data_IF_098113232445
#
_entry.id   IF_098113232445
#
_cell.length_a   1.000
_cell.length_b   1.000
_cell.length_c   1.000
_cell.angle_alpha   90.00
_cell.angle_beta   90.00
_cell.angle_gamma   90.00
#
_symmetry.space_group_name_H-M   'P 1'
#
loop_
_entity.id
_entity.type
_entity.pdbx_description
1 polymer ?
#
# COMPACT_ATOMS: atom_id res chain seq x y z
N UNK A 1 9.08 6.23 -10.63
CA UNK A 1 8.44 5.11 -10.61
C UNK A 1 7.59 5.06 -9.49
N UNK A 2 6.02 4.69 -9.68
CA UNK A 2 5.20 4.85 -8.53
C UNK A 2 5.78 3.37 -7.88
N UNK A 3 6.08 3.17 -6.18
CA UNK A 3 6.40 2.17 -5.80
C UNK A 3 4.71 2.19 -4.66
N UNK A 4 4.44 1.01 -4.75
CA UNK A 4 3.81 0.54 -3.70
C UNK A 4 4.28 -0.21 -2.37
N UNK A 5 3.84 0.69 -1.17
CA UNK A 5 4.44 -0.25 -0.13
C UNK A 5 3.53 -0.99 1.08
N UNK A 6 3.91 -1.51 1.58
CA UNK A 6 3.69 -2.42 2.99
C UNK A 6 4.05 -2.61 4.22
N UNK A 7 3.11 -2.31 4.90
CA UNK A 7 1.99 -1.45 5.11
C UNK A 7 2.05 -0.15 4.78
N UNK A 8 1.08 0.35 4.38
CA UNK A 8 0.67 1.28 3.20
C UNK A 8 0.31 2.32 3.67
N UNK A 9 0.55 2.15 5.03
CA UNK A 9 0.53 3.46 6.09
C UNK A 9 1.90 4.28 6.59
N UNK A 10 3.20 2.98 6.13
CA UNK A 10 4.07 2.85 6.57
C UNK A 10 4.76 4.94 6.24
N UNK A 11 5.45 5.64 7.25
CA UNK A 11 5.77 6.89 7.06
C UNK A 11 6.97 6.54 6.32
N UNK A 12 8.05 5.79 7.25
CA UNK A 12 9.43 5.01 7.38
C UNK A 12 9.76 4.41 5.63
N UNK A 13 8.90 3.66 5.05
CA UNK A 13 9.01 3.22 4.06
C UNK A 13 8.72 4.41 2.91
N UNK A 14 7.76 4.98 3.15
CA UNK A 14 7.50 6.20 2.44
C UNK A 14 8.91 7.13 2.63
N UNK A 15 9.23 7.59 3.07
CA UNK A 15 10.60 8.11 3.44
C UNK A 15 11.42 7.85 2.32
N UNK A 16 11.83 6.84 2.38
CA UNK A 16 12.96 6.34 1.99
C UNK A 16 12.87 6.27 0.44
N UNK A 17 11.53 6.01 0.21
CA UNK A 17 11.13 5.65 -1.34
C UNK A 17 11.44 7.59 -1.90
N UNK A 18 11.09 8.19 -1.62
CA UNK A 18 10.73 9.52 -1.66
C UNK A 18 11.97 10.24 -1.79
N UNK A 19 13.31 9.83 -0.84
CA UNK A 19 14.59 10.32 -0.65
C UNK A 19 15.60 9.62 -2.10
N UNK A 20 14.86 8.59 -2.80
CA UNK A 20 15.68 8.54 -3.79
C UNK A 20 14.71 8.83 -5.06
N UNK A 21 14.10 9.75 -4.91
CA UNK A 21 13.08 10.41 -6.52
C UNK A 21 12.49 9.20 -7.02
N UNK A 22 11.88 8.63 -5.73
CA UNK A 22 10.55 7.77 -6.69
C UNK A 22 9.14 8.20 -6.00
N UNK A 23 7.93 7.57 -6.28
CA UNK A 23 6.47 8.10 -5.75
C UNK A 23 6.26 6.67 -4.96
N UNK A 24 5.95 7.13 -3.72
CA UNK A 24 5.38 6.16 -3.09
C UNK A 24 3.73 6.10 -2.92
N UNK A 25 3.49 5.17 -3.20
CA UNK A 25 1.71 4.54 -3.40
C UNK A 25 1.49 4.65 -1.63
N UNK A 26 0.67 5.56 -1.12
CA UNK A 26 0.43 5.77 0.06
C UNK A 26 -1.27 5.92 0.57
N UNK A 27 -1.55 4.93 1.36
CA UNK A 27 -2.98 4.84 1.43
C UNK A 27 -3.67 6.46 2.00
N UNK A 28 -2.70 7.17 2.78
CA UNK A 28 -2.99 8.55 3.31
C UNK A 28 -2.99 9.49 1.97
N UNK A 29 -2.48 9.57 1.07
CA UNK A 29 -2.91 10.05 0.09
C UNK A 29 -4.30 9.95 -0.68
N UNK A 30 -4.44 8.96 -0.77
CA UNK A 30 -6.16 8.57 -1.25
C UNK A 30 -7.02 8.86 -0.03
N UNK A 31 -7.13 8.38 1.08
CA UNK A 31 -8.22 9.28 2.49
C UNK A 31 -7.90 10.82 2.21
N UNK A 32 -6.73 11.09 2.32
CA UNK A 32 -6.85 12.55 2.09
C UNK A 32 -7.90 13.44 1.32
N UNK A 33 -7.79 12.89 -0.10
CA UNK A 33 -8.74 13.11 -1.33
C UNK A 33 -9.84 12.91 -1.23
N UNK A 34 -10.46 12.41 -0.07
CA UNK A 34 -11.75 11.93 -0.17
C UNK A 34 -12.61 12.63 1.40
N UNK A 35 -11.64 13.24 2.49
CA UNK A 35 -12.09 13.68 3.75
C UNK A 35 -11.88 15.44 3.18
N UNK A 36 -11.28 16.16 2.58
CA UNK A 36 -10.57 17.40 2.38
C UNK A 36 -11.65 17.96 1.26
N UNK A 37 -12.75 17.02 0.61
CA UNK A 37 -13.36 17.25 -0.46
C UNK A 37 -14.32 18.41 -0.12
N UNK A 38 -14.66 19.70 -0.01
CA UNK A 38 -15.27 21.14 -0.23
C UNK A 38 -16.87 20.84 -0.52
N UNK A 39 -17.40 19.66 -0.31
CA UNK A 39 -18.80 19.49 -0.64
C UNK A 39 -19.59 20.03 0.55
N UNK A 40 -20.67 21.29 0.43
CA UNK A 40 -21.41 22.26 1.02
C UNK A 40 -22.51 21.00 1.74
N UNK A 41 -22.81 20.37 1.46
CA UNK A 41 -23.85 19.98 1.45
C UNK A 41 -23.83 18.36 1.93
N UNK A 42 -22.68 18.07 2.85
CA UNK A 42 -22.78 16.70 3.20
C UNK A 42 -21.19 16.68 4.20
N UNK A 43 -21.63 16.27 5.18
CA UNK A 43 -19.99 15.59 5.77
C UNK A 43 -18.97 15.03 5.16
N UNK A 44 -18.19 15.28 5.48
CA UNK A 44 -17.40 14.57 4.28
C UNK A 44 -17.19 12.90 4.60
N UNK A 45 -17.91 12.33 3.47
CA UNK A 45 -18.01 11.37 3.34
C UNK A 45 -16.39 10.13 2.91
N UNK A 46 -15.83 9.35 4.22
CA UNK A 46 -14.64 8.35 4.12
C UNK A 46 -15.46 7.20 3.17
N UNK A 47 -16.59 6.52 3.04
CA UNK A 47 -17.07 5.54 1.87
C UNK A 47 -17.98 5.74 1.57
N UNK A 48 -18.89 5.53 0.42
CA UNK A 48 -20.06 5.30 -0.41
C UNK A 48 -20.67 4.03 -0.77
N UNK A 49 -22.42 3.30 -0.70
CA UNK A 49 -22.51 2.58 -1.55
C UNK A 49 -21.90 2.50 -2.64
N UNK A 50 -21.10 2.93 -3.42
CA UNK A 50 -20.85 2.94 -4.85
C UNK A 50 -19.10 2.26 -4.53
N UNK A 51 -18.54 2.42 -3.19
CA UNK A 51 -17.22 1.94 -3.05
C UNK A 51 -17.29 0.03 -2.98
N UNK A 52 -18.03 -0.31 -2.39
CA UNK A 52 -18.30 -1.54 -2.83
C UNK A 52 -18.07 -2.28 -3.88
N UNK A 53 -18.94 -1.84 -4.85
CA UNK A 53 -19.05 -1.89 -6.19
C UNK A 53 -17.90 -1.99 -6.92
N UNK A 54 -17.12 -0.68 -6.77
CA UNK A 54 -15.91 -0.48 -7.24
C UNK A 54 -14.50 -1.47 -6.89
N UNK A 55 -14.85 -2.27 -5.45
CA UNK A 55 -14.29 -2.97 -4.99
C UNK A 55 -14.19 -4.66 -5.54
N UNK A 56 -15.61 -4.85 -5.86
CA UNK A 56 -15.46 -6.67 -6.84
C UNK A 56 -14.77 -6.19 -8.06
N UNK A 57 -14.22 -5.62 -8.23
CA UNK A 57 -12.65 -5.87 -9.13
C UNK A 57 -11.53 -6.56 -9.07
N UNK A 58 -11.33 -6.46 -7.16
CA UNK A 58 -10.20 -6.65 -6.57
C UNK A 58 -10.71 -7.87 -5.75
N UNK A 59 -11.88 -7.79 -5.52
CA UNK A 59 -12.48 -8.91 -4.02
C UNK A 59 -13.68 -9.72 -4.83
N UNK A 60 -14.13 -11.22 -4.26
CA UNK A 60 -14.93 -11.37 -4.55
C UNK A 60 -16.16 -11.04 -4.11
N UNK A 61 -17.31 -11.76 -4.45
CA UNK A 61 -18.57 -11.25 -3.71
C UNK A 61 -19.41 -11.38 -2.35
N UNK A 62 -18.59 -12.76 -2.12
CA UNK A 62 -19.01 -13.48 -0.79
C UNK A 62 -17.81 -12.84 0.13
N UNK A 63 -16.88 -11.91 -0.20
CA UNK A 63 -16.19 -11.10 0.65
C UNK A 63 -17.11 -10.26 1.40
N UNK A 64 -16.59 -9.43 2.88
CA UNK A 64 -17.67 -8.89 3.63
C UNK A 64 -17.26 -7.45 2.66
N UNK A 65 -18.73 -6.56 2.89
CA UNK A 65 -18.40 -5.27 2.68
C UNK A 65 -17.33 -4.13 2.89
N UNK A 66 -16.74 -4.45 4.17
CA UNK A 66 -16.00 -3.82 4.39
C UNK A 66 -14.89 -4.11 4.22
N UNK A 67 -14.48 -5.27 3.39
CA UNK A 67 -12.78 -5.54 2.52
C UNK A 67 -13.20 -5.02 1.23
N UNK A 68 -14.64 -5.32 0.65
CA UNK A 68 -14.61 -4.60 -0.54
C UNK A 68 -14.48 -3.03 -0.74
N UNK A 69 -15.18 -2.64 0.40
CA UNK A 69 -14.83 -1.03 0.44
C UNK A 69 -13.65 -0.34 0.73
N UNK A 70 -13.02 -1.01 1.14
CA UNK A 70 -11.17 -1.08 1.33
C UNK A 70 -10.23 -1.34 -0.07
N UNK A 71 -10.64 -2.25 -0.21
CA UNK A 71 -9.97 -2.52 -1.91
C UNK A 71 -10.85 -1.45 -2.77
N UNK A 72 -11.46 -0.64 -3.00
CA UNK A 72 -11.89 0.40 -3.61
C UNK A 72 -10.54 1.42 -3.44
N UNK A 73 -10.29 1.66 -2.39
CA UNK A 73 -9.02 2.92 -1.82
C UNK A 73 -7.67 1.93 -2.90
N UNK A 74 -7.95 1.06 -2.00
CA UNK A 74 -6.36 -0.26 -2.08
C UNK A 74 -6.08 -0.64 -3.62
N UNK A 75 -6.90 -1.15 -4.85
CA UNK A 75 -7.39 -1.82 -5.65
C UNK A 75 -5.70 -0.70 -6.92
N UNK A 76 -6.79 0.59 -6.87
CA UNK A 76 -5.79 1.58 -7.68
C UNK A 76 -4.49 2.03 -7.74
N UNK A 77 -4.62 1.81 -5.85
CA UNK A 77 -3.01 1.86 -5.54
C UNK A 77 -2.12 0.72 -5.85
N UNK A 78 -2.90 -0.57 -6.09
CA UNK A 78 -1.79 -1.57 -6.65
C UNK A 78 -2.11 -1.59 -8.05
N UNK A 79 -3.28 -1.20 -8.95
CA UNK A 79 -3.10 -1.30 -10.08
C UNK A 79 -1.77 -0.40 -11.06
N UNK A 80 -2.01 1.34 -10.11
CA UNK A 80 -0.71 2.24 -10.52
C UNK A 80 0.73 1.80 -9.96
N UNK A 81 1.22 0.68 -9.30
CA UNK A 81 2.27 0.43 -9.12
C UNK A 81 3.09 -0.12 -10.12
N UNK A 82 4.91 0.55 -10.01
CA UNK A 82 5.77 -0.01 -10.87
C UNK A 82 6.69 -1.06 -10.34
N UNK A 83 6.90 -0.94 -9.33
CA UNK A 83 7.64 -1.91 -8.39
C UNK A 83 6.81 -1.75 -6.57
N UNK A 84 7.61 -3.02 -6.06
CA UNK A 84 6.53 -2.83 -4.73
C UNK A 84 7.63 -3.15 -3.32
N UNK A 85 7.43 -3.09 -2.20
CA UNK A 85 8.35 -3.18 -1.14
C UNK A 85 7.48 -3.49 0.20
N UNK A 86 7.74 -5.11 0.07
CA UNK A 86 6.59 -5.66 1.30
C UNK A 86 7.39 -5.87 2.57
N UNK A 87 7.11 -4.98 3.56
CA UNK A 87 7.79 -5.30 4.91
C UNK A 87 6.45 -6.57 5.68
N UNK A 88 6.76 -8.10 5.79
CA UNK A 88 6.43 -8.56 6.64
C UNK A 88 6.36 -8.24 7.77
N UNK A 89 5.28 -9.30 9.26
CA UNK A 89 5.64 -9.51 10.60
C UNK A 89 5.73 -7.95 11.11
N UNK A 90 4.83 -7.22 10.43
CA UNK A 90 5.00 -5.96 10.82
C UNK A 90 4.27 -5.39 12.14
N UNK A 91 4.25 -5.23 12.97
CA UNK A 91 3.66 -5.14 14.45
C UNK A 91 2.59 -4.33 14.49
N UNK A 92 2.14 -3.34 13.38
CA UNK A 92 1.49 -2.44 13.61
C UNK A 92 -0.05 -2.29 12.59
N UNK A 93 -0.09 -4.05 12.56
CA UNK A 93 -0.95 -4.42 11.47
C UNK A 93 -2.17 -4.75 11.95
N UNK A 94 -2.33 -3.51 13.14
CA UNK A 94 -3.43 -3.92 13.63
C UNK A 94 -4.90 -3.51 13.34
N UNK A 95 -5.83 -4.22 13.37
CA UNK A 95 -7.18 -4.22 13.03
C UNK A 95 -8.09 -4.81 13.44
N UNK A 96 -9.86 -5.22 13.00
CA UNK A 96 -10.20 -6.01 12.92
C UNK A 96 -10.21 -6.78 11.99
N UNK A 97 -10.83 -8.17 12.05
CA UNK A 97 -10.40 -9.62 10.91
C UNK A 97 -10.44 -8.82 9.45
N UNK A 98 -11.03 -7.83 9.21
CA UNK A 98 -11.99 -7.33 7.88
C UNK A 98 -10.18 -6.39 7.60
N UNK A 99 -9.68 -5.65 8.39
CA UNK A 99 -8.44 -4.99 8.37
C UNK A 99 -7.33 -6.13 7.77
N UNK A 100 -7.44 -7.47 8.29
CA UNK A 100 -6.15 -8.21 8.34
C UNK A 100 -6.36 -8.89 6.69
N UNK A 101 -7.77 -9.43 6.14
CA UNK A 101 -8.08 -10.02 4.91
C UNK A 101 -8.19 -8.76 4.13
N UNK A 102 -7.91 -7.45 4.27
CA UNK A 102 -8.02 -6.87 2.93
C UNK A 102 -6.40 -6.55 3.16
N UNK A 103 -5.02 -6.04 3.93
CA UNK A 103 -3.85 -6.75 3.81
C UNK A 103 -3.61 -7.74 3.60
N UNK A 104 -3.97 -9.31 3.59
CA UNK A 104 -3.33 -10.02 2.65
C UNK A 104 -3.81 -10.34 1.10
N UNK A 105 -5.14 -9.70 1.19
CA UNK A 105 -5.54 -9.07 -0.47
C UNK A 105 -4.59 -8.65 -0.82
N UNK A 106 -4.19 -7.21 -0.60
CA UNK A 106 -3.59 -6.54 -1.01
C UNK A 106 -2.06 -6.99 -1.26
N UNK A 107 -1.59 -7.54 -0.65
CA UNK A 107 -0.22 -8.21 -0.79
C UNK A 107 -0.39 -8.95 -1.82
N UNK A 108 -1.73 -10.06 -1.74
CA UNK A 108 -1.59 -11.43 -2.86
C UNK A 108 -1.60 -10.29 -4.48
N UNK A 109 -2.21 -9.18 -4.08
CA UNK A 109 -2.48 -8.76 -5.64
C UNK A 109 -1.48 -8.22 -6.21
N UNK A 110 -0.40 -7.86 -5.06
CA UNK A 110 0.66 -7.01 -5.48
C UNK A 110 1.92 -8.12 -5.91
N UNK A 111 1.76 -9.28 -5.30
CA UNK A 111 3.19 -10.58 -5.52
C UNK A 111 2.69 -10.73 -7.21
N UNK A 112 1.15 -11.13 -7.53
CA UNK A 112 0.45 -11.69 -8.64
C UNK A 112 0.61 -10.47 -9.74
N UNK A 113 0.76 -9.33 -9.67
CA UNK A 113 1.44 -8.30 -10.51
C UNK A 113 2.25 -8.80 -11.36
N UNK A 114 3.20 -9.24 -10.82
CA UNK A 114 4.75 -9.73 -11.68
C UNK A 114 5.88 -7.74 -12.12
N UNK A 115 5.47 -7.27 -11.50
CA UNK A 115 6.16 -5.68 -11.14
C UNK A 115 7.50 -6.29 -10.23
N UNK A 116 9.02 -5.83 -10.34
CA UNK A 116 9.65 -5.58 -9.16
C UNK A 116 9.29 -5.75 -7.66
N UNK A 117 9.78 -6.67 -6.73
CA UNK A 117 9.05 -7.00 -4.97
C UNK A 117 10.26 -7.00 -4.32
N UNK A 118 10.52 -6.57 -3.58
CA UNK A 118 10.95 -6.53 -2.71
C UNK A 118 10.56 -6.76 -0.92
N UNK A 119 10.50 -8.46 -0.89
CA UNK A 119 10.50 -8.68 0.59
C UNK A 119 11.17 -8.82 2.10
N UNK A 120 10.95 -7.75 2.81
CA UNK A 120 11.38 -8.18 4.28
C UNK A 120 10.72 -8.66 5.20
N UNK A 121 11.07 -9.10 6.15
CA UNK A 121 10.75 -9.31 7.52
C UNK A 121 11.13 -7.48 8.21
N UNK A 122 10.49 -7.34 9.65
CA UNK A 122 10.55 -6.45 10.18
C UNK A 122 11.03 -6.97 11.39
N UNK A 123 12.25 -5.50 11.41
CA UNK A 123 13.80 -5.77 12.21
C UNK A 123 13.57 -5.70 13.28
N UNK A 124 13.90 -6.53 14.46
CA UNK A 124 13.77 -6.34 15.89
C UNK A 124 14.66 -5.80 16.45
N UNK A 125 16.17 -5.91 15.60
CA UNK A 125 17.27 -5.38 16.33
C UNK A 125 17.90 -4.26 15.48
N UNK A 126 18.97 -3.78 16.05
CA UNK A 126 19.68 -2.70 15.28
C UNK A 126 20.41 -3.02 13.93
N UNK A 127 21.05 -3.83 13.73
CA UNK A 127 22.17 -4.81 12.98
C UNK A 127 20.60 -5.38 11.88
N UNK A 128 19.84 -5.70 11.98
CA UNK A 128 18.56 -5.92 11.39
C UNK A 128 17.60 -4.68 10.81
N UNK A 129 18.03 -3.75 11.00
CA UNK A 129 17.17 -2.49 10.87
C UNK A 129 18.46 -2.10 9.64
N UNK A 130 19.71 -2.04 10.16
CA UNK A 130 21.03 -1.69 9.01
C UNK A 130 20.50 -2.31 7.57
N UNK A 131 20.48 -3.82 7.62
CA UNK A 131 20.45 -4.60 6.76
C UNK A 131 18.73 -4.48 5.95
N UNK A 132 18.25 -4.24 6.55
CA UNK A 132 17.13 -3.60 5.82
C UNK A 132 17.02 -2.59 4.89
N UNK A 133 17.60 -1.13 5.39
CA UNK A 133 17.38 0.07 4.91
C UNK A 133 18.59 -0.06 4.16
N UNK A 134 19.75 -1.06 3.93
CA UNK A 134 20.57 -1.06 2.74
C UNK A 134 20.19 -2.23 1.75
N UNK A 135 19.09 -3.19 2.44
CA UNK A 135 18.74 -4.00 0.74
C UNK A 135 17.46 -2.67 -0.04
N UNK A 136 16.53 -1.76 0.96
CA UNK A 136 15.77 -1.35 0.03
C UNK A 136 16.73 -0.24 -0.95
N UNK A 137 17.45 0.45 0.01
CA UNK A 137 18.52 1.29 -1.37
C UNK A 137 18.78 0.14 -2.11
N UNK A 138 19.49 -0.52 -1.96
CA UNK A 138 20.27 -1.40 -3.05
C UNK A 138 18.97 -1.52 -4.26
N UNK A 139 17.44 -1.83 -4.28
CA UNK A 139 16.62 -2.61 -4.80
C UNK A 139 16.46 -0.77 -5.67
N UNK A 140 16.05 -0.24 -4.81
CA UNK A 140 15.66 1.50 -5.53
C UNK A 140 16.59 2.11 -6.30
N UNK A 141 18.17 1.75 -5.68
CA UNK A 141 19.43 1.89 -6.67
C UNK A 141 19.42 1.28 -7.75
N UNK A 142 18.71 0.07 -8.06
CA UNK A 142 18.35 -1.13 -9.03
C UNK A 142 17.60 -0.82 -9.82
N UNK A 143 16.14 0.09 -9.14
CA UNK A 143 15.17 0.60 -9.91
C UNK A 143 15.32 1.51 -11.07
N UNK A 144 16.32 2.53 -10.49
CA UNK A 144 16.79 3.82 -10.93
C UNK A 144 17.43 3.35 -12.31
N UNK A 145 18.74 2.52 -12.13
CA UNK A 145 19.54 1.89 -13.32
C UNK A 145 18.93 1.35 -14.53
N UNK A 146 17.69 0.61 -14.05
CA UNK A 146 16.58 0.35 -15.44
C UNK A 146 15.73 1.61 -16.17
N UNK A 147 16.03 2.54 -15.77
CA UNK A 147 14.93 3.59 -16.22
C UNK A 147 15.76 4.84 -16.73
N UNK A 148 17.09 4.20 -16.94
CA UNK A 148 17.88 5.54 -17.43
C UNK A 148 18.82 4.60 -18.63
#
# INVERSE_FOLDING_TARGET
MKIAIFPPNSLILADLVERRGHEPLVIQKEIKKKVTDPEIDSPPFNITEEDPIKGLKYAAIEVPSGVRGRMSIFGPLIEEADAAIIMEEAPFGFGCIGCARTNELCVFHLRKKGIPTLELKYPTTREETIEVVNRINKFLDELEAKNG
#
